data_IF_374444257272
#
_entry.id   IF_374444257272
#
_cell.length_a   1.000
_cell.length_b   1.000
_cell.length_c   1.000
_cell.angle_alpha   90.00
_cell.angle_beta   90.00
_cell.angle_gamma   90.00
#
_symmetry.space_group_name_H-M   'P 1'
#
loop_
_entity.id
_entity.type
_entity.pdbx_description
1 polymer ?
#
# COMPACT_ATOMS: atom_id res chain seq x y z
N UNK A 1 -27.86 42.13 45.41
CA UNK A 1 -27.72 43.34 44.49
C UNK A 1 -28.93 42.41 43.77
N UNK A 2 -30.37 42.67 43.65
CA UNK A 2 -31.72 42.29 43.08
C UNK A 2 -32.11 43.79 42.87
N UNK A 3 -33.05 44.01 41.60
CA UNK A 3 -34.26 43.84 41.32
C UNK A 3 -34.50 43.58 39.78
N UNK A 4 -35.61 42.90 39.57
CA UNK A 4 -37.30 42.46 39.54
C UNK A 4 -38.26 43.35 38.67
N UNK A 5 -39.17 43.24 37.70
CA UNK A 5 -40.37 43.05 36.87
C UNK A 5 -40.08 43.06 35.47
N UNK A 6 -40.58 42.75 34.62
CA UNK A 6 -42.15 42.04 34.72
C UNK A 6 -43.26 42.42 33.44
N UNK A 7 -43.48 41.06 33.03
CA UNK A 7 -44.62 41.17 32.26
C UNK A 7 -44.92 41.83 30.68
N UNK A 8 -45.25 41.46 29.28
CA UNK A 8 -46.12 42.30 28.82
C UNK A 8 -46.14 41.54 27.34
N UNK A 9 -46.95 40.84 26.76
CA UNK A 9 -47.52 40.57 25.13
C UNK A 9 -48.97 40.97 25.20
N UNK A 10 -49.66 40.84 24.17
CA UNK A 10 -49.41 40.66 22.67
C UNK A 10 -50.03 41.73 21.63
N UNK A 11 -49.46 41.75 20.64
CA UNK A 11 -50.15 41.99 19.49
C UNK A 11 -49.89 41.84 18.01
N UNK A 12 -49.83 41.63 17.09
CA UNK A 12 -50.23 42.38 15.47
C UNK A 12 -49.62 41.62 14.60
N UNK A 13 -49.64 40.59 13.88
CA UNK A 13 -49.64 40.61 12.50
C UNK A 13 -48.84 41.32 11.47
N UNK A 14 -48.00 40.19 10.53
CA UNK A 14 -48.22 41.00 9.23
C UNK A 14 -47.44 39.82 8.15
N UNK A 15 -47.94 38.51 7.86
CA UNK A 15 -46.73 38.10 6.68
C UNK A 15 -47.00 38.96 5.57
N UNK A 16 -46.10 38.75 4.51
CA UNK A 16 -46.02 39.24 3.39
C UNK A 16 -47.07 38.50 2.69
N UNK A 17 -47.30 38.83 1.12
CA UNK A 17 -48.00 38.20 0.46
C UNK A 17 -48.05 36.99 -0.42
N UNK A 18 -49.12 35.72 -0.48
CA UNK A 18 -49.24 35.29 -1.94
C UNK A 18 -49.84 36.10 -2.95
N UNK A 19 -49.56 36.02 -4.62
CA UNK A 19 -49.71 36.26 -5.65
C UNK A 19 -50.07 35.26 -6.17
N UNK A 20 -50.88 35.04 -6.19
CA UNK A 20 -51.14 33.45 -7.10
C UNK A 20 -52.43 34.51 -9.02
N UNK A 21 -51.72 34.19 -9.93
CA UNK A 21 -52.50 33.97 -10.98
C UNK A 21 -51.86 32.91 -12.20
N UNK A 22 -52.45 31.41 -11.88
CA UNK A 22 -52.98 30.67 -13.04
C UNK A 22 -51.80 29.70 -13.90
N UNK A 23 -52.61 28.83 -14.45
CA UNK A 23 -51.30 27.62 -15.14
C UNK A 23 -51.33 27.58 -16.33
N UNK A 24 -50.75 26.57 -17.14
CA UNK A 24 -50.87 26.62 -18.70
C UNK A 24 -51.17 24.85 -18.39
N UNK A 25 -51.97 23.99 -19.09
CA UNK A 25 -51.88 23.38 -19.72
C UNK A 25 -51.87 22.07 -19.48
N UNK A 26 -52.88 20.77 -18.91
CA UNK A 26 -52.20 19.25 -18.98
C UNK A 26 -52.12 18.61 -20.40
N UNK A 27 -51.55 17.25 -20.18
CA UNK A 27 -50.64 16.54 -21.14
C UNK A 27 -50.70 16.06 -22.75
N UNK A 28 -50.01 16.10 -23.42
CA UNK A 28 -50.36 15.47 -24.95
C UNK A 28 -49.13 13.88 -24.71
N UNK A 29 -49.77 12.81 -25.07
CA UNK A 29 -48.79 11.85 -25.40
C UNK A 29 -48.96 10.71 -24.57
N UNK A 30 -49.76 10.07 -24.37
CA UNK A 30 -50.35 8.77 -23.90
C UNK A 30 -49.25 7.60 -25.01
N UNK A 31 -47.74 7.14 -24.75
CA UNK A 31 -47.94 5.99 -26.20
C UNK A 31 -48.11 5.05 -25.36
N UNK A 32 -49.78 4.05 -25.68
CA UNK A 32 -49.60 2.51 -25.35
C UNK A 32 -48.70 1.77 -25.44
N UNK A 33 -48.46 1.16 -24.32
CA UNK A 33 -48.39 -0.19 -24.55
C UNK A 33 -48.85 -0.98 -25.83
N UNK A 34 -48.78 -2.02 -26.77
CA UNK A 34 -49.07 -3.27 -27.16
C UNK A 34 -49.18 -4.82 -26.68
N UNK A 35 -50.22 -5.40 -26.12
CA UNK A 35 -50.56 -6.29 -26.25
C UNK A 35 -51.68 -6.50 -26.43
N UNK A 36 -52.52 -8.10 -26.09
CA UNK A 36 -52.24 -9.55 -27.02
C UNK A 36 -52.62 -9.74 -27.75
N UNK A 37 -52.56 -10.74 -28.64
CA UNK A 37 -53.15 -11.43 -29.70
C UNK A 37 -52.63 -13.21 -29.48
N UNK A 38 -53.57 -13.63 -29.82
CA UNK A 38 -54.12 -15.39 -29.35
C UNK A 38 -53.74 -15.98 -30.81
N UNK A 39 -53.42 -16.91 -29.91
CA UNK A 39 -53.47 -18.51 -31.10
C UNK A 39 -52.36 -19.59 -30.57
N UNK A 40 -53.20 -20.79 -29.83
CA UNK A 40 -53.10 -22.14 -30.39
C UNK A 40 -51.61 -22.43 -30.52
N UNK A 41 -51.14 -23.39 -29.45
CA UNK A 41 -51.08 -24.88 -28.96
C UNK A 41 -50.48 -26.03 -29.58
N UNK A 42 -49.27 -26.10 -29.03
CA UNK A 42 -49.15 -27.97 -29.39
C UNK A 42 -48.16 -28.50 -30.11
N UNK A 43 -47.11 -29.47 -29.90
CA UNK A 43 -46.80 -30.38 -28.40
C UNK A 43 -45.37 -30.81 -28.69
N UNK A 44 -44.73 -30.75 -27.71
CA UNK A 44 -43.58 -31.74 -27.26
C UNK A 44 -42.27 -32.02 -28.10
N UNK A 45 -41.62 -32.06 -27.27
CA UNK A 45 -40.41 -33.33 -27.44
C UNK A 45 -39.04 -32.82 -26.52
N UNK A 46 -38.95 -33.90 -25.01
CA UNK A 46 -37.34 -34.01 -24.49
C UNK A 46 -36.56 -34.42 -25.07
N UNK A 47 -35.22 -34.21 -25.12
CA UNK A 47 -34.78 -34.50 -23.81
C UNK A 47 -33.47 -34.27 -23.83
N UNK A 48 -32.36 -33.80 -22.97
CA UNK A 48 -30.98 -33.92 -22.67
C UNK A 48 -29.92 -33.32 -23.28
N UNK A 49 -29.45 -32.38 -22.69
CA UNK A 49 -28.60 -31.25 -23.14
C UNK A 49 -27.61 -30.58 -21.57
N UNK A 50 -27.50 -31.10 -20.83
CA UNK A 50 -27.16 -31.01 -19.39
C UNK A 50 -26.43 -32.07 -18.83
N UNK A 51 -25.93 -33.36 -19.30
CA UNK A 51 -24.58 -34.02 -19.33
C UNK A 51 -23.25 -33.77 -20.21
N UNK A 52 -23.85 -33.12 -21.18
CA UNK A 52 -22.13 -32.65 -22.01
C UNK A 52 -21.40 -31.71 -21.64
N UNK A 53 -21.74 -30.94 -20.61
CA UNK A 53 -20.85 -29.66 -20.20
C UNK A 53 -19.90 -30.46 -19.26
N UNK A 54 -20.06 -31.31 -18.30
CA UNK A 54 -19.20 -31.79 -17.56
C UNK A 54 -18.06 -32.84 -17.97
N UNK A 55 -18.54 -33.52 -19.05
CA UNK A 55 -17.13 -34.25 -19.44
C UNK A 55 -16.58 -33.27 -20.75
N UNK A 56 -16.38 -32.43 -20.82
CA UNK A 56 -15.77 -31.76 -21.66
C UNK A 56 -14.43 -30.99 -20.52
N UNK A 57 -15.22 -30.62 -19.34
CA UNK A 57 -14.22 -29.99 -18.06
C UNK A 57 -13.09 -30.72 -17.61
N UNK A 58 -13.49 -32.54 -17.57
CA UNK A 58 -12.27 -33.37 -17.11
C UNK A 58 -11.56 -33.81 -18.48
N UNK A 59 -11.77 -32.89 -19.58
CA UNK A 59 -10.66 -33.78 -20.84
C UNK A 59 -9.48 -32.69 -21.15
N UNK A 60 -9.44 -31.93 -20.23
CA UNK A 60 -8.35 -30.63 -20.73
C UNK A 60 -7.05 -31.22 -19.85
N UNK A 61 -6.98 -32.04 -19.32
CA UNK A 61 -5.49 -32.69 -18.47
C UNK A 61 -4.76 -33.32 -18.86
N UNK A 62 -5.06 -33.88 -20.49
CA UNK A 62 -4.47 -35.12 -21.18
C UNK A 62 -3.90 -34.62 -22.81
N UNK A 63 -2.84 -33.82 -22.66
CA UNK A 63 -2.56 -33.59 -23.63
C UNK A 63 -1.20 -32.88 -24.11
N UNK A 64 0.03 -33.24 -24.48
CA UNK A 64 1.23 -32.49 -23.96
C UNK A 64 2.17 -32.82 -25.17
N UNK A 65 2.07 -32.51 -26.44
CA UNK A 65 2.72 -31.97 -27.74
C UNK A 65 2.10 -30.65 -28.79
N UNK A 66 2.52 -30.14 -29.60
CA UNK A 66 2.44 -29.39 -30.24
C UNK A 66 1.90 -30.72 -31.38
N UNK A 67 2.16 -30.94 -31.73
CA UNK A 67 1.79 -31.92 -32.83
C UNK A 67 0.15 -32.60 -32.86
N UNK A 68 -0.19 -32.56 -31.24
CA UNK A 68 -1.72 -32.82 -31.09
C UNK A 68 -3.00 -31.81 -31.86
N UNK A 69 -2.44 -30.33 -31.05
CA UNK A 69 -3.25 -29.34 -32.08
C UNK A 69 -2.98 -28.82 -33.31
N UNK A 70 -2.35 -29.35 -34.22
CA UNK A 70 -2.65 -29.41 -35.54
C UNK A 70 -3.43 -30.59 -36.16
N UNK A 71 -3.63 -31.47 -35.57
CA UNK A 71 -4.01 -33.27 -35.62
C UNK A 71 -5.69 -31.96 -35.40
N UNK A 72 -6.05 -31.77 -34.85
CA UNK A 72 -7.34 -31.13 -34.49
C UNK A 72 -7.52 -30.06 -34.80
N UNK A 73 -6.87 -29.21 -35.58
CA UNK A 73 -6.98 -28.15 -36.76
C UNK A 73 -7.69 -29.06 -38.07
N UNK A 74 -6.41 -29.73 -38.70
CA UNK A 74 -7.43 -30.51 -39.51
C UNK A 74 -8.50 -31.34 -39.47
N UNK A 75 -8.54 -31.47 -38.25
CA UNK A 75 -10.39 -32.87 -38.38
C UNK A 75 -11.14 -31.68 -38.55
N UNK A 76 -10.65 -30.20 -38.42
CA UNK A 76 -11.81 -28.79 -38.04
C UNK A 76 -12.49 -28.40 -39.47
N UNK A 77 -11.59 -29.04 -40.45
CA UNK A 77 -11.20 -28.39 -41.78
C UNK A 77 -10.62 -26.83 -41.89
N UNK A 78 -10.42 -26.28 -41.26
CA UNK A 78 -9.41 -24.99 -41.23
C UNK A 78 -8.02 -24.99 -42.09
N UNK A 79 -8.45 -23.78 -42.80
CA UNK A 79 -6.82 -24.34 -43.95
C UNK A 79 -6.15 -22.87 -43.41
N UNK A 80 -5.17 -23.07 -43.58
CA UNK A 80 -3.51 -22.66 -43.23
C UNK A 80 -3.20 -21.06 -43.43
N UNK A 81 -4.72 -20.52 -44.72
CA UNK A 81 -4.55 -18.73 -44.61
C UNK A 81 -4.92 -17.88 -43.29
N UNK A 82 -5.99 -18.97 -42.33
CA UNK A 82 -6.29 -17.65 -41.11
C UNK A 82 -5.79 -17.69 -39.93
N UNK A 83 -4.36 -17.50 -39.88
CA UNK A 83 -3.40 -17.45 -38.77
C UNK A 83 -2.40 -16.62 -39.61
N UNK A 84 -2.50 -15.40 -39.63
CA UNK A 84 -1.04 -14.71 -39.55
C UNK A 84 -0.86 -13.95 -38.52
N UNK A 85 -0.39 -14.45 -37.99
CA UNK A 85 1.10 -13.74 -35.88
C UNK A 85 0.91 -14.74 -35.10
N UNK A 86 1.66 -15.46 -35.66
CA UNK A 86 1.73 -16.08 -34.54
C UNK A 86 3.64 -17.19 -35.01
N UNK A 87 4.89 -16.17 -35.74
CA UNK A 87 5.98 -16.64 -36.32
C UNK A 87 7.10 -16.15 -35.85
N UNK A 88 6.87 -14.89 -34.95
CA UNK A 88 8.47 -14.19 -34.48
C UNK A 88 8.43 -14.45 -32.80
N UNK A 89 8.28 -15.38 -32.22
CA UNK A 89 8.56 -15.36 -30.81
C UNK A 89 9.10 -16.62 -30.09
N UNK A 90 9.54 -17.80 -31.23
CA UNK A 90 10.49 -18.76 -30.43
C UNK A 90 11.88 -18.77 -30.84
N UNK A 91 12.50 -17.51 -30.83
CA UNK A 91 13.86 -17.54 -31.47
C UNK A 91 14.76 -17.07 -30.48
N UNK A 92 14.62 -16.86 -28.77
CA UNK A 92 15.80 -16.17 -28.43
C UNK A 92 15.30 -16.18 -27.00
N UNK A 93 15.93 -17.51 -26.33
CA UNK A 93 16.30 -18.03 -25.00
C UNK A 93 17.27 -19.19 -24.72
N UNK A 94 18.17 -19.07 -25.30
CA UNK A 94 18.88 -20.13 -25.19
C UNK A 94 20.45 -19.42 -24.69
N UNK A 95 21.54 -20.07 -23.61
CA UNK A 95 22.68 -19.78 -23.33
C UNK A 95 23.95 -20.73 -23.97
N UNK A 96 24.95 -20.36 -24.46
CA UNK A 96 25.63 -21.33 -25.28
C UNK A 96 26.59 -21.62 -23.82
N UNK A 97 26.79 -23.24 -23.80
CA UNK A 97 27.87 -23.82 -23.13
C UNK A 97 29.27 -23.96 -24.05
N UNK A 98 29.96 -23.29 -23.06
CA UNK A 98 31.92 -23.59 -23.39
C UNK A 98 32.31 -25.20 -23.16
N UNK A 99 33.03 -25.67 -24.00
CA UNK A 99 33.22 -26.89 -23.31
C UNK A 99 34.89 -26.85 -22.50
N UNK A 100 35.19 -27.64 -21.90
CA UNK A 100 36.36 -27.59 -20.85
C UNK A 100 37.42 -28.74 -21.73
N UNK A 101 38.93 -27.98 -21.73
CA UNK A 101 39.72 -29.66 -22.25
C UNK A 101 40.43 -30.52 -20.76
N UNK A 102 40.42 -31.66 -20.87
CA UNK A 102 40.86 -33.11 -19.98
C UNK A 102 42.29 -32.60 -20.44
N UNK A 103 42.87 -33.58 -19.01
CA UNK A 103 44.43 -34.41 -19.08
C UNK A 103 45.53 -33.39 -18.43
N UNK A 104 46.43 -34.52 -17.54
CA UNK A 104 46.52 -35.85 -17.27
C UNK A 104 47.72 -35.89 -16.07
N UNK A 105 47.68 -36.46 -15.21
CA UNK A 105 49.21 -36.97 -14.74
C UNK A 105 49.82 -35.92 -13.58
N UNK A 106 50.10 -36.52 -12.38
CA UNK A 106 50.86 -37.82 -11.97
C UNK A 106 52.13 -37.81 -11.32
N UNK A 107 52.16 -37.93 -9.79
CA UNK A 107 53.44 -38.05 -9.34
C UNK A 107 53.43 -37.24 -7.97
N UNK A 108 53.66 -38.18 -6.67
CA UNK A 108 54.02 -38.25 -5.47
C UNK A 108 55.69 -38.40 -4.66
N UNK A 109 55.69 -37.52 -3.83
CA UNK A 109 56.06 -37.53 -2.68
C UNK A 109 57.80 -37.34 -2.83
N UNK A 110 58.54 -36.85 -1.57
CA UNK A 110 58.29 -36.13 -0.25
C UNK A 110 59.80 -35.52 -0.06
N UNK A 111 59.62 -34.33 1.08
CA UNK A 111 60.82 -33.74 1.74
C UNK A 111 61.81 -32.58 1.21
N UNK A 112 62.05 -32.00 2.25
CA UNK A 112 62.38 -32.04 3.40
C UNK A 112 62.82 -30.35 3.73
N UNK A 113 62.87 -30.14 4.93
CA UNK A 113 63.25 -29.18 5.97
C UNK A 113 63.69 -27.31 5.53
N UNK A 114 63.35 -26.20 6.23
CA UNK A 114 63.77 -25.88 7.80
C UNK A 114 63.23 -24.43 7.74
N UNK A 115 62.46 -24.64 9.04
CA UNK A 115 62.32 -23.23 10.27
C UNK A 115 61.48 -22.48 10.31
N UNK A 116 60.93 -22.38 11.39
CA UNK A 116 59.92 -21.86 12.05
C UNK A 116 60.46 -20.60 12.83
N UNK A 117 59.56 -19.78 13.41
CA UNK A 117 58.50 -18.83 13.43
C UNK A 117 58.93 -17.40 14.51
N UNK A 118 57.93 -16.97 14.86
CA UNK A 118 56.33 -16.75 14.99
C UNK A 118 56.10 -14.71 14.71
N UNK A 119 55.10 -14.71 14.69
CA UNK A 119 54.36 -13.34 14.67
C UNK A 119 53.56 -13.24 15.58
N UNK A 120 53.58 -12.09 16.33
CA UNK A 120 52.23 -11.68 17.77
C UNK A 120 51.02 -11.40 17.43
N UNK A 121 50.30 -12.71 18.10
CA UNK A 121 48.51 -12.08 17.60
C UNK A 121 48.25 -11.36 19.37
N UNK A 122 47.23 -10.53 19.68
CA UNK A 122 45.90 -11.26 18.99
C UNK A 122 45.20 -10.25 20.19
N UNK A 123 43.58 -9.76 19.90
CA UNK A 123 42.25 -9.97 20.28
C UNK A 123 42.01 -8.78 21.48
N UNK A 124 40.84 -8.10 21.36
CA UNK A 124 39.43 -8.39 22.08
C UNK A 124 39.57 -7.87 23.62
N UNK A 125 38.90 -7.26 24.46
CA UNK A 125 37.90 -7.02 25.25
C UNK A 125 37.19 -5.88 25.78
N UNK A 126 36.09 -6.22 26.09
CA UNK A 126 35.40 -5.25 26.59
C UNK A 126 35.35 -4.70 28.05
N UNK A 127 34.64 -3.86 28.47
CA UNK A 127 34.35 -3.50 29.60
C UNK A 127 33.72 -2.38 29.66
N UNK A 128 32.09 -1.61 30.69
CA UNK A 128 31.70 -2.35 31.93
C UNK A 128 31.68 -1.05 32.68
N UNK A 129 30.06 -0.89 33.15
CA UNK A 129 29.54 0.12 34.40
C UNK A 129 30.74 -0.40 35.32
N UNK A 130 31.27 1.24 35.94
CA UNK A 130 29.94 0.85 37.61
C UNK A 130 30.75 2.14 38.21
N UNK A 131 29.86 2.87 38.74
CA UNK A 131 29.47 3.66 40.08
C UNK A 131 31.44 4.65 40.82
N UNK A 132 31.10 5.39 41.12
CA UNK A 132 31.06 6.02 42.83
C UNK A 132 31.07 7.22 42.88
N UNK A 133 30.07 8.17 43.37
CA UNK A 133 30.02 8.90 44.07
C UNK A 133 30.96 10.04 44.78
N UNK A 134 30.28 11.27 44.91
CA UNK A 134 30.24 12.13 45.85
C UNK A 134 31.95 12.78 46.42
N UNK A 135 31.76 13.86 46.84
CA UNK A 135 32.66 14.71 47.73
C UNK A 135 33.02 16.13 47.05
N UNK A 136 32.14 17.56 47.35
CA UNK A 136 32.60 18.28 48.47
C UNK A 136 33.75 18.99 47.99
N UNK A 137 34.36 20.09 47.97
CA UNK A 137 33.72 21.24 48.53
C UNK A 137 34.82 21.67 48.63
N UNK A 138 34.83 23.50 48.46
CA UNK A 138 35.48 24.41 49.30
C UNK A 138 36.99 24.54 49.26
N UNK A 139 37.39 26.03 48.96
CA UNK A 139 38.68 26.51 49.21
C UNK A 139 39.31 27.38 48.24
N UNK A 140 39.59 28.35 47.93
CA UNK A 140 40.21 29.31 47.89
C UNK A 140 41.32 29.44 47.33
N UNK A 141 42.55 29.87 46.63
CA UNK A 141 42.71 31.26 46.63
C UNK A 141 43.74 31.86 45.36
N UNK A 142 43.46 32.96 44.72
CA UNK A 142 44.76 33.75 44.96
C UNK A 142 45.93 33.86 43.76
N UNK A 143 45.88 34.02 42.74
CA UNK A 143 47.15 35.00 42.39
C UNK A 143 48.80 34.06 41.89
N UNK A 144 49.25 33.52 40.74
CA UNK A 144 50.10 34.90 40.33
C UNK A 144 50.45 34.23 39.19
N UNK A 145 50.60 35.32 38.08
CA UNK A 145 50.91 35.31 36.77
C UNK A 145 52.50 34.30 36.31
N UNK A 146 52.27 33.76 35.11
CA UNK A 146 53.64 33.82 34.19
C UNK A 146 54.48 32.66 34.11
N UNK A 147 53.93 31.82 32.80
CA UNK A 147 54.69 31.40 31.91
C UNK A 147 54.38 30.88 30.74
N UNK A 148 54.61 31.56 29.43
CA UNK A 148 53.65 31.46 28.29
C UNK A 148 54.64 29.97 28.08
N UNK A 149 54.03 29.08 28.31
CA UNK A 149 54.32 28.14 27.45
C UNK A 149 53.32 28.19 25.60
N UNK A 150 54.89 28.12 24.45
CA UNK A 150 54.25 28.36 23.22
C UNK A 150 53.89 26.80 23.10
N UNK A 151 52.47 26.45 23.83
CA UNK A 151 51.60 25.45 22.93
C UNK A 151 51.56 25.40 21.18
N UNK A 152 52.91 24.66 20.78
CA UNK A 152 52.49 24.58 19.33
C UNK A 152 50.91 23.51 18.85
N UNK A 153 50.20 24.60 18.90
CA UNK A 153 48.79 23.61 18.45
C UNK A 153 49.20 23.35 16.94
N UNK A 154 49.43 21.69 16.78
CA UNK A 154 49.13 21.54 15.33
C UNK A 154 47.72 22.34 14.64
N UNK A 155 47.89 22.93 13.78
CA UNK A 155 46.47 23.69 13.07
C UNK A 155 46.65 22.51 11.78
N UNK A 156 45.33 21.52 12.61
CA UNK A 156 44.72 20.56 11.45
C UNK A 156 44.52 21.66 10.60
N UNK A 157 44.87 21.51 9.32
CA UNK A 157 44.65 22.18 7.96
C UNK A 157 43.46 21.53 7.84
N UNK A 158 42.65 22.20 8.06
CA UNK A 158 41.14 21.99 7.51
C UNK A 158 41.30 21.54 6.29
N UNK A 159 41.62 20.26 5.79
CA UNK A 159 41.22 20.04 4.38
C UNK A 159 39.76 20.68 3.89
N UNK A 160 39.46 21.80 3.61
CA UNK A 160 38.58 22.54 2.93
C UNK A 160 38.51 21.13 1.83
N UNK A 161 37.39 20.06 1.86
CA UNK A 161 36.99 18.96 0.95
C UNK A 161 36.25 19.86 0.10
N UNK A 162 37.20 20.74 -1.11
CA UNK A 162 36.32 21.57 -1.69
C UNK A 162 35.97 20.46 -3.05
N UNK A 163 34.42 20.87 -2.59
CA UNK A 163 33.29 19.97 -3.54
C UNK A 163 33.60 20.49 -5.14
N UNK A 164 34.27 19.21 -5.41
CA UNK A 164 35.32 20.04 -7.22
C UNK A 164 33.28 20.21 -7.85
N UNK A 165 34.20 20.83 -8.72
CA UNK A 165 33.06 21.46 -9.67
C UNK A 165 32.46 20.30 -10.60
N UNK A 166 33.05 19.30 -11.21
CA UNK A 166 32.57 17.75 -11.16
C UNK A 166 31.46 17.10 -10.03
N UNK A 167 31.59 17.27 -9.08
CA UNK A 167 30.79 16.92 -8.00
C UNK A 167 29.58 17.82 -8.08
N UNK A 168 29.67 18.86 -8.17
CA UNK A 168 28.31 19.81 -7.91
C UNK A 168 27.91 19.43 -9.49
N UNK A 169 28.47 19.27 -10.23
CA UNK A 169 27.73 19.49 -11.61
C UNK A 169 27.18 17.81 -11.56
N UNK A 170 27.74 16.91 -11.20
CA UNK A 170 27.18 15.40 -11.38
C UNK A 170 25.98 15.25 -10.38
N UNK A 171 25.86 15.90 -9.06
CA UNK A 171 24.62 16.33 -8.39
C UNK A 171 23.64 16.66 -8.85
N UNK A 172 23.61 17.61 -9.67
CA UNK A 172 23.16 19.25 -10.44
C UNK A 172 22.13 18.24 -11.06
N UNK A 173 22.93 17.68 -12.39
CA UNK A 173 22.59 16.50 -12.80
C UNK A 173 21.69 15.30 -13.02
N UNK A 174 21.86 15.22 -11.60
CA UNK A 174 21.15 13.87 -10.57
C UNK A 174 19.82 14.64 -10.57
N UNK A 175 19.95 15.63 -9.60
CA UNK A 175 18.34 16.03 -8.70
C UNK A 175 18.03 16.61 -10.46
N UNK A 176 18.46 17.19 -11.37
CA UNK A 176 17.36 16.92 -12.21
C UNK A 176 16.47 16.02 -12.71
N UNK A 177 17.27 14.88 -13.13
CA UNK A 177 16.95 13.41 -13.49
C UNK A 177 15.60 13.34 -12.68
N UNK A 178 15.55 13.20 -11.38
CA UNK A 178 14.84 12.78 -10.00
C UNK A 178 13.68 13.87 -10.57
N UNK A 179 13.98 15.35 -10.51
CA UNK A 179 12.92 16.27 -10.62
C UNK A 179 12.00 15.66 -12.19
N UNK A 180 12.60 15.80 -13.07
CA UNK A 180 11.61 14.86 -14.08
C UNK A 180 11.15 13.80 -13.73
N UNK A 181 11.50 12.58 -13.21
CA UNK A 181 10.88 11.40 -12.95
C UNK A 181 9.62 11.49 -11.79
N UNK A 182 10.02 12.43 -11.04
CA UNK A 182 9.11 12.71 -9.93
C UNK A 182 7.67 13.92 -10.80
N UNK A 183 7.63 14.93 -11.95
CA UNK A 183 6.83 15.17 -12.29
C UNK A 183 6.26 14.51 -14.02
N UNK A 184 7.11 13.20 -13.89
CA UNK A 184 6.00 12.49 -14.40
C UNK A 184 5.33 11.21 -13.79
N UNK A 185 5.97 10.95 -12.57
CA UNK A 185 5.63 10.39 -11.57
C UNK A 185 3.93 10.54 -11.09
N UNK A 186 4.02 11.71 -10.94
CA UNK A 186 3.19 13.04 -10.52
C UNK A 186 1.75 12.48 -11.51
N UNK A 187 1.76 13.14 -12.86
CA UNK A 187 1.05 12.45 -13.80
C UNK A 187 0.35 11.57 -14.17
N UNK A 188 1.30 10.65 -13.93
CA UNK A 188 1.05 9.18 -13.28
C UNK A 188 -0.20 8.80 -12.76
N UNK A 189 0.32 9.14 -11.47
CA UNK A 189 -0.83 9.36 -10.32
C UNK A 189 -1.49 10.05 -10.28
N UNK A 190 -1.82 10.71 -11.15
CA UNK A 190 -2.92 11.90 -11.17
C UNK A 190 -4.22 10.84 -11.83
N UNK A 191 -4.00 10.21 -12.96
CA UNK A 191 -4.20 9.47 -13.98
C UNK A 191 -4.67 8.39 -13.54
N UNK A 192 -4.08 7.43 -12.45
CA UNK A 192 -4.99 6.41 -11.67
C UNK A 192 -5.39 7.19 -10.20
N UNK A 193 -5.16 8.14 -10.09
CA UNK A 193 -6.17 8.37 -9.05
C UNK A 193 -7.90 9.11 -9.62
N UNK A 194 -7.91 9.82 -10.35
CA UNK A 194 -8.81 10.02 -11.70
C UNK A 194 -9.92 8.95 -11.90
N UNK A 195 -8.95 7.65 -11.78
CA UNK A 195 -9.68 6.14 -12.53
C UNK A 195 -9.97 6.10 -11.19
N UNK A 196 -9.72 5.63 -10.16
CA UNK A 196 -10.17 4.85 -8.55
C UNK A 196 -11.11 5.78 -8.41
N UNK A 197 -11.03 7.20 -8.24
CA UNK A 197 -12.49 7.89 -7.99
C UNK A 197 -13.77 7.87 -8.36
N UNK A 198 -13.69 7.47 -10.41
CA UNK A 198 -15.03 6.85 -10.80
C UNK A 198 -14.93 5.78 -10.54
N UNK A 199 -14.40 4.48 -10.05
CA UNK A 199 -14.58 3.98 -9.57
C UNK A 199 -15.21 3.23 -8.15
N UNK A 200 -14.43 4.25 -7.15
CA UNK A 200 -14.82 4.32 -5.93
C UNK A 200 -16.06 5.24 -5.64
N UNK A 201 -17.16 5.71 -6.51
CA UNK A 201 -18.45 6.48 -6.12
C UNK A 201 -19.63 5.22 -5.85
N UNK A 202 -19.51 4.25 -7.27
CA UNK A 202 -20.47 3.15 -7.12
C UNK A 202 -20.18 2.02 -6.21
N UNK A 203 -19.03 1.57 -5.78
CA UNK A 203 -18.43 0.93 -4.66
C UNK A 203 -18.49 1.34 -3.29
N UNK A 204 -19.30 2.68 -2.86
CA UNK A 204 -19.61 3.30 -1.51
C UNK A 204 -21.22 2.53 -1.29
N UNK A 205 -22.09 2.99 -2.50
CA UNK A 205 -23.31 2.21 -2.49
C UNK A 205 -23.59 0.56 -1.95
N UNK A 206 -22.60 0.07 -2.43
CA UNK A 206 -22.22 -1.49 -1.76
C UNK A 206 -21.51 -1.09 -0.64
N UNK A 207 -20.81 -1.12 -0.21
CA UNK A 207 -20.57 -0.72 1.31
C UNK A 207 -21.01 -0.15 2.22
N UNK A 208 -22.43 0.85 1.97
CA UNK A 208 -23.04 1.11 2.70
C UNK A 208 -24.68 0.52 2.70
N UNK A 209 -24.92 -0.21 2.05
CA UNK A 209 -25.55 -1.16 2.10
C UNK A 209 -25.52 -2.76 2.77
N UNK A 210 -24.11 -2.79 3.11
CA UNK A 210 -24.09 -4.06 3.75
C UNK A 210 -23.74 -3.21 4.86
N UNK A 211 -23.60 -2.27 5.21
CA UNK A 211 -23.70 -1.40 7.16
C UNK A 211 -24.98 -1.47 7.28
N UNK A 212 -26.02 -0.86 6.45
CA UNK A 212 -27.23 -1.00 6.82
C UNK A 212 -27.73 -2.01 7.94
N UNK A 213 -27.48 -3.17 7.40
CA UNK A 213 -27.89 -4.32 8.63
C UNK A 213 -27.49 -3.95 9.96
N UNK A 214 -26.09 -4.30 10.02
CA UNK A 214 -25.61 -4.24 11.18
C UNK A 214 -25.97 -2.77 12.05
N UNK A 215 -26.27 -1.68 11.79
CA UNK A 215 -27.02 -0.06 11.75
C UNK A 215 -28.37 -0.80 12.48
N UNK A 216 -28.99 -1.22 11.96
CA UNK A 216 -30.37 -1.34 11.74
C UNK A 216 -30.90 -2.35 12.94
N UNK A 217 -29.63 -3.28 12.73
CA UNK A 217 -30.17 -4.82 13.85
C UNK A 217 -29.09 -4.54 15.18
N UNK A 218 -28.42 -3.47 15.41
CA UNK A 218 -27.81 -3.01 16.75
C UNK A 218 -26.73 -4.05 17.30
N UNK A 219 -26.35 -5.17 16.45
CA UNK A 219 -25.45 -6.12 16.41
C UNK A 219 -24.25 -5.46 17.05
N UNK A 220 -24.03 -5.92 18.64
CA UNK A 220 -23.12 -5.26 19.59
C UNK A 220 -21.87 -6.79 19.63
N UNK A 221 -21.04 -7.11 19.69
CA UNK A 221 -19.87 -7.78 20.51
C UNK A 221 -20.84 -8.31 21.79
N UNK A 222 -20.69 -9.69 21.74
CA UNK A 222 -20.89 -9.90 23.34
C UNK A 222 -19.44 -9.97 24.04
N UNK A 223 -19.58 -9.07 25.35
CA UNK A 223 -18.09 -9.06 26.26
C UNK A 223 -17.21 -9.93 26.33
N UNK A 224 -17.90 -11.80 26.45
CA UNK A 224 -17.07 -12.55 26.44
C UNK A 224 -16.17 -13.12 25.16
N UNK A 225 -16.26 -12.76 23.79
CA UNK A 225 -15.20 -13.04 22.77
C UNK A 225 -14.07 -13.07 23.17
N UNK A 226 -13.62 -14.55 22.84
CA UNK A 226 -11.87 -14.49 23.22
C UNK A 226 -11.00 -14.50 21.68
N UNK A 227 -11.36 -14.76 20.69
CA UNK A 227 -10.33 -14.46 19.23
C UNK A 227 -11.32 -13.28 18.60
N UNK A 228 -10.16 -12.47 18.46
CA UNK A 228 -10.39 -11.27 17.72
C UNK A 228 -9.72 -11.46 16.35
N UNK A 229 -10.18 -11.10 15.00
CA UNK A 229 -9.65 -10.80 14.25
C UNK A 229 -9.49 -9.51 12.92
N UNK A 230 -8.08 -9.02 12.97
CA UNK A 230 -7.67 -7.78 12.67
C UNK A 230 -7.20 -7.96 11.09
N UNK A 231 -8.12 -7.54 10.03
CA UNK A 231 -7.49 -6.91 8.41
C UNK A 231 -7.25 -5.48 8.20
N UNK A 232 -5.73 -5.58 8.26
CA UNK A 232 -5.35 -4.42 7.73
C UNK A 232 -5.30 -3.94 6.17
N UNK A 233 -5.73 -3.25 5.30
CA UNK A 233 -6.09 -3.02 4.06
C UNK A 233 -4.68 -1.65 3.23
N UNK A 234 -3.39 -2.52 2.41
CA UNK A 234 -2.41 -1.64 2.20
C UNK A 234 -2.45 -2.52 1.17
N UNK A 235 -1.04 -1.83 0.51
CA UNK A 235 -0.92 -1.71 -1.13
C UNK A 235 0.84 -2.50 -0.85
N UNK A 236 1.14 -3.26 -2.07
CA UNK A 236 2.82 -3.66 -2.19
C UNK A 236 3.52 -1.97 -2.82
N UNK A 237 2.84 -1.08 -3.33
CA UNK A 237 3.58 0.04 -3.87
C UNK A 237 3.92 0.86 -2.72
N UNK A 238 5.26 1.79 -2.74
CA UNK A 238 5.59 2.63 -1.59
C UNK A 238 5.29 4.14 -2.41
N UNK A 239 6.17 4.87 -1.68
CA UNK A 239 6.25 6.51 -1.98
C UNK A 239 4.58 7.15 -1.97
N UNK A 240 3.78 6.42 -1.21
CA UNK A 240 2.45 6.89 -0.84
C UNK A 240 2.61 8.15 0.34
N UNK A 241 3.62 8.40 0.89
CA UNK A 241 3.63 9.04 2.18
C UNK A 241 3.14 8.53 3.54
N UNK A 242 2.14 8.82 4.37
CA UNK A 242 1.94 7.98 5.42
C UNK A 242 0.95 6.69 5.80
N UNK A 243 0.38 6.84 4.43
CA UNK A 243 -0.82 6.04 4.77
C UNK A 243 -0.28 4.35 4.51
N UNK A 244 0.12 3.65 4.97
CA UNK A 244 1.10 2.52 5.00
C UNK A 244 1.49 2.76 6.98
N UNK A 245 1.73 3.84 7.43
CA UNK A 245 2.11 3.55 8.60
C UNK A 245 1.29 4.19 9.23
N UNK A 246 0.33 4.72 9.09
CA UNK A 246 -0.85 5.20 9.77
C UNK A 246 -2.00 3.79 10.23
N UNK A 247 -2.31 3.26 9.01
CA UNK A 247 -2.80 1.61 9.33
C UNK A 247 -1.86 0.89 10.08
N UNK A 248 -0.56 1.11 9.93
CA UNK A 248 0.31 0.00 10.35
C UNK A 248 0.40 0.56 12.67
N UNK A 249 0.15 1.57 12.50
CA UNK A 249 -0.19 2.28 13.92
C UNK A 249 -1.20 1.99 14.98
N UNK A 250 -2.11 2.27 13.78
CA UNK A 250 -3.85 1.75 14.20
C UNK A 250 -4.19 0.39 14.88
N UNK A 251 -3.49 -0.59 13.74
CA UNK A 251 -3.14 -2.50 14.00
C UNK A 251 -2.41 -2.53 15.53
N UNK A 252 -1.30 -1.33 15.50
CA UNK A 252 -0.37 -1.89 16.54
C UNK A 252 -1.18 -1.47 17.68
N UNK A 253 -1.41 -0.46 17.96
CA UNK A 253 -2.61 0.07 19.46
C UNK A 253 -3.70 -0.87 19.28
N UNK A 254 -4.34 -1.23 18.58
CA UNK A 254 -5.81 -2.25 19.02
C UNK A 254 -5.02 -3.57 19.51
N UNK A 255 -4.08 -4.25 18.83
CA UNK A 255 -3.51 -5.41 19.15
C UNK A 255 -2.88 -5.17 20.81
N UNK A 256 -2.22 -4.19 20.75
CA UNK A 256 -2.15 -3.86 22.71
C UNK A 256 -2.99 -3.84 23.27
N UNK A 257 -3.71 -2.95 22.90
CA UNK A 257 -5.26 -2.88 23.22
C UNK A 257 -6.30 -4.19 23.75
N UNK A 258 -6.41 -5.09 22.94
CA UNK A 258 -6.89 -6.28 23.14
C UNK A 258 -5.95 -7.69 23.24
N UNK A 259 -4.74 -7.13 23.52
CA UNK A 259 -4.06 -8.04 24.23
C UNK A 259 -3.62 -7.79 25.78
N UNK A 260 -4.05 -6.33 26.51
CA UNK A 260 -4.31 -6.32 27.42
C UNK A 260 -5.57 -6.79 28.24
N UNK A 261 -6.77 -6.64 27.14
CA UNK A 261 -7.64 -7.04 27.69
C UNK A 261 -7.98 -9.00 27.72
N UNK A 262 -6.56 -9.47 27.30
CA UNK A 262 -6.50 -10.98 27.16
C UNK A 262 -7.41 -11.54 26.31
N UNK A 263 -7.82 -11.05 24.87
CA UNK A 263 -8.16 -11.96 24.15
C UNK A 263 -7.22 -11.98 23.10
N UNK A 264 -7.42 -13.20 21.97
CA UNK A 264 -6.44 -13.77 21.38
C UNK A 264 -6.79 -13.16 20.35
N UNK A 265 -5.40 -12.47 19.38
CA UNK A 265 -5.38 -11.56 18.46
C UNK A 265 -5.11 -12.28 17.26
N UNK A 266 -5.85 -12.45 15.77
CA UNK A 266 -4.82 -13.12 14.81
C UNK A 266 -5.28 -11.85 13.71
N UNK A 267 -4.42 -11.22 13.05
CA UNK A 267 -3.93 -10.16 12.11
C UNK A 267 -3.99 -11.08 10.90
N UNK A 268 -4.66 -10.64 9.66
CA UNK A 268 -4.89 -10.79 8.20
C UNK A 268 -3.62 -9.67 7.47
N UNK A 269 -3.19 -9.42 7.02
CA UNK A 269 -2.58 -8.87 5.99
C UNK A 269 -2.42 -8.69 4.71
N UNK A 270 -3.83 -7.26 4.43
CA UNK A 270 -3.39 -7.59 2.50
C UNK A 270 -2.46 -6.53 2.25
N UNK A 271 -1.98 -7.07 1.35
CA UNK A 271 -0.47 -6.11 0.43
C UNK A 271 1.11 -6.57 1.83
N UNK A 272 1.78 -6.43 0.75
CA UNK A 272 3.29 -6.94 1.55
C UNK A 272 3.87 -5.92 2.22
N UNK A 273 3.50 -4.36 2.57
CA UNK A 273 3.73 -3.21 3.24
C UNK A 273 3.39 -3.09 4.60
N UNK A 274 1.72 -3.64 4.96
CA UNK A 274 2.10 -4.18 6.02
C UNK A 274 2.49 -4.98 7.15
N UNK A 275 2.78 -6.16 6.00
CA UNK A 275 3.84 -7.36 6.35
C UNK A 275 4.84 -6.89 6.87
N UNK A 276 5.85 -6.25 6.10
CA UNK A 276 6.65 -5.65 6.29
C UNK A 276 7.02 -4.58 7.58
N UNK A 277 6.23 -3.71 7.68
CA UNK A 277 6.25 -3.02 8.92
C UNK A 277 5.50 -3.70 10.62
N UNK A 278 4.76 -5.06 10.24
CA UNK A 278 4.93 -5.68 11.61
C UNK A 278 5.28 -6.79 11.70
N UNK A 279 6.40 -7.24 11.08
CA UNK A 279 6.67 -8.96 10.88
C UNK A 279 7.55 -8.82 11.94
N UNK A 280 8.63 -7.83 12.23
CA UNK A 280 9.66 -7.32 13.25
C UNK A 280 8.93 -7.40 14.57
N UNK A 281 7.58 -7.29 14.59
CA UNK A 281 7.54 -6.77 16.21
C UNK A 281 5.84 -8.03 16.77
N UNK A 282 5.30 -7.99 15.63
CA UNK A 282 3.93 -8.55 15.69
C UNK A 282 4.20 -10.14 14.68
N UNK A 283 5.27 -10.55 14.17
CA UNK A 283 5.61 -11.37 13.57
C UNK A 283 4.39 -12.31 13.67
N UNK A 284 4.29 -12.60 15.22
CA UNK A 284 3.98 -14.23 15.74
C UNK A 284 2.06 -14.52 15.59
N UNK A 285 1.19 -13.23 15.05
CA UNK A 285 0.30 -12.71 15.07
C UNK A 285 -0.41 -12.89 13.86
N UNK A 286 0.59 -13.36 12.68
CA UNK A 286 -0.33 -13.72 11.41
C UNK A 286 -0.81 -15.27 10.97
N UNK A 287 -2.08 -14.61 10.46
CA UNK A 287 -2.77 -15.77 10.04
C UNK A 287 -2.52 -16.05 8.61
N UNK A 288 -2.78 -15.16 7.96
CA UNK A 288 -2.39 -15.12 6.10
C UNK A 288 -1.94 -13.62 6.16
N UNK A 289 -1.55 -13.75 4.79
CA UNK A 289 -0.65 -12.61 3.92
C UNK A 289 -1.07 -12.65 2.89
N UNK A 290 -1.58 -11.69 1.59
CA UNK A 290 -1.63 -11.36 0.45
C UNK A 290 -1.15 -10.23 -0.17
N UNK A 291 -0.13 -10.53 -1.11
CA UNK A 291 0.73 -10.11 -2.07
C UNK A 291 0.03 -9.71 -3.52
N UNK A 292 0.60 -9.02 -4.49
CA UNK A 292 -0.01 -8.40 -5.64
C UNK A 292 -1.58 -7.47 -5.86
N UNK A 293 -1.44 -6.89 -4.25
CA UNK A 293 -2.57 -5.55 -4.48
C UNK A 293 -2.27 -4.53 -4.62
N UNK A 294 -3.01 -3.86 -5.46
CA UNK A 294 -2.83 -2.54 -5.71
C UNK A 294 -1.79 -2.38 -7.10
N UNK A 295 -1.47 -3.55 -7.92
CA UNK A 295 -0.97 -3.34 -9.08
C UNK A 295 -1.81 -3.13 -10.41
N UNK A 296 -2.85 -3.67 -10.48
CA UNK A 296 -4.20 -3.62 -11.30
C UNK A 296 -5.29 -2.54 -10.22
N UNK A 297 -6.33 -2.29 -11.00
CA UNK A 297 -7.22 -1.12 -9.93
C UNK A 297 -8.19 -2.75 -9.66
N UNK A 298 -8.17 -3.10 -8.09
CA UNK A 298 -8.66 -4.08 -7.37
C UNK A 298 -10.24 -4.67 -7.95
N UNK A 299 -10.64 -5.42 -8.50
CA UNK A 299 -12.13 -6.10 -8.63
C UNK A 299 -12.62 -7.04 -7.27
N UNK A 300 -13.83 -6.93 -7.86
CA UNK A 300 -14.70 -7.53 -6.48
C UNK A 300 -13.88 -9.09 -6.64
N UNK A 301 -13.25 -10.04 -7.79
CA UNK A 301 -12.99 -11.03 -7.78
C UNK A 301 -12.02 -11.28 -6.71
N UNK A 302 -11.11 -10.25 -6.70
CA UNK A 302 -9.81 -10.41 -5.74
C UNK A 302 -10.60 -10.30 -4.20
N UNK A 303 -11.34 -9.38 -3.94
CA UNK A 303 -11.79 -9.61 -2.80
C UNK A 303 -12.49 -11.01 -2.41
N UNK A 304 -13.48 -11.16 -3.10
CA UNK A 304 -13.67 -12.50 -2.69
C UNK A 304 -12.53 -13.83 -3.04
N UNK A 305 -11.14 -13.86 -3.36
CA UNK A 305 -10.75 -14.94 -3.13
C UNK A 305 -9.80 -14.25 -1.83
N UNK A 306 -9.80 -13.32 -1.59
CA UNK A 306 -9.17 -13.01 0.07
C UNK A 306 -10.24 -13.62 1.19
N UNK A 307 -11.61 -13.19 0.44
CA UNK A 307 -12.72 -14.00 1.66
C UNK A 307 -12.34 -15.28 2.04
N UNK A 308 -12.50 -16.02 0.86
CA UNK A 308 -12.59 -17.65 0.65
C UNK A 308 -11.34 -17.91 1.48
N UNK A 309 -9.99 -17.33 1.03
CA UNK A 309 -9.00 -18.08 2.03
C UNK A 309 -9.05 -17.48 3.08
N UNK A 310 -9.86 -16.57 3.46
CA UNK A 310 -10.06 -16.37 4.65
C UNK A 310 -10.98 -17.04 6.19
N UNK A 311 -12.01 -17.90 5.18
CA UNK A 311 -12.91 -18.63 5.24
C UNK A 311 -12.40 -20.41 5.29
N UNK A 312 -11.49 -20.62 4.41
CA UNK A 312 -10.91 -21.72 4.51
C UNK A 312 -9.23 -21.88 5.55
N UNK A 313 -9.03 -20.85 6.05
CA UNK A 313 -7.99 -20.94 7.02
C UNK A 313 -8.90 -21.40 8.47
N UNK A 314 -10.08 -22.61 8.43
CA UNK A 314 -10.05 -23.00 9.42
C UNK A 314 -10.19 -22.42 10.53
N UNK A 315 -9.60 -20.86 11.27
CA UNK A 315 -9.48 -19.96 12.17
C UNK A 315 -10.82 -19.44 11.88
N UNK A 316 -11.69 -19.67 13.63
CA UNK A 316 -13.29 -19.29 13.71
C UNK A 316 -12.98 -18.31 14.56
N UNK A 317 -13.10 -16.88 13.99
CA UNK A 317 -13.20 -15.40 14.71
C UNK A 317 -14.65 -15.28 15.76
N UNK A 318 -14.40 -14.78 16.45
CA UNK A 318 -16.17 -14.39 17.17
C UNK A 318 -16.11 -12.40 16.68
N UNK A 319 -15.28 -12.33 16.89
CA UNK A 319 -15.34 -10.09 16.29
C UNK A 319 -14.33 -10.05 15.02
N UNK A 320 -13.96 -9.28 14.57
CA UNK A 320 -12.86 -8.52 14.19
C UNK A 320 -13.17 -6.95 13.22
N UNK A 321 -12.24 -6.57 12.51
CA UNK A 321 -12.16 -5.37 12.49
C UNK A 321 -11.28 -5.27 11.03
N UNK A 322 -11.84 -4.48 10.27
CA UNK A 322 -10.87 -4.18 8.81
C UNK A 322 -10.43 -2.36 8.82
N UNK A 323 -9.28 -2.41 8.88
CA UNK A 323 -8.79 -1.45 9.10
C UNK A 323 -8.28 -1.10 7.88
N UNK A 324 -8.72 0.18 7.48
CA UNK A 324 -8.85 0.96 5.88
C UNK A 324 -8.70 2.25 5.94
N UNK A 325 -7.50 3.46 5.09
CA UNK A 325 -7.76 4.32 4.64
C UNK A 325 -9.07 5.21 3.73
N UNK A 326 -10.07 5.74 4.91
CA UNK A 326 -11.18 6.59 3.81
C UNK A 326 -10.55 7.33 3.50
N UNK A 327 -11.34 7.74 2.14
CA UNK A 327 -10.74 9.05 1.04
C UNK A 327 -11.79 10.21 1.50
N UNK A 328 -11.46 11.12 1.86
CA UNK A 328 -11.64 12.41 2.04
C UNK A 328 -11.68 13.24 1.10
N UNK A 329 -10.50 13.69 0.62
CA UNK A 329 -9.88 14.96 -0.16
C UNK A 329 -8.98 14.47 -0.67
N UNK A 330 -8.15 14.79 -1.66
CA UNK A 330 -6.87 14.43 -2.59
C UNK A 330 -6.13 14.50 -1.44
N UNK A 331 -6.18 15.94 -0.05
CA UNK A 331 -5.08 15.77 0.68
C UNK A 331 -5.23 15.34 1.87
N UNK A 332 -6.79 14.65 2.27
CA UNK A 332 -6.94 14.51 3.34
C UNK A 332 -7.49 13.07 3.28
N UNK A 333 -7.13 12.48 4.16
CA UNK A 333 -7.85 10.75 4.50
C UNK A 333 -7.80 10.27 5.66
N UNK A 334 -9.18 9.94 6.31
CA UNK A 334 -8.51 9.58 7.54
C UNK A 334 -8.96 7.53 7.78
N UNK A 335 -7.99 7.17 9.04
CA UNK A 335 -8.13 5.78 8.91
C UNK A 335 -9.15 5.41 9.69
N UNK A 336 -10.01 4.40 9.39
CA UNK A 336 -11.42 4.17 10.05
C UNK A 336 -11.08 2.87 10.12
N UNK A 337 -12.33 2.16 10.83
CA UNK A 337 -12.58 0.73 11.17
C UNK A 337 -13.28 0.21 11.00
N UNK A 338 -14.02 -1.35 10.80
CA UNK A 338 -15.83 -1.38 10.41
C UNK A 338 -15.07 -2.97 10.62
N UNK A 339 -16.28 -3.08 11.69
CA UNK A 339 -16.11 -4.37 12.62
C UNK A 339 -16.84 -5.40 11.19
N UNK A 340 -16.57 -6.57 11.68
CA UNK A 340 -16.74 -7.79 10.76
C UNK A 340 -17.00 -8.76 12.13
N UNK A 341 -18.39 -9.40 11.95
CA UNK A 341 -19.02 -10.11 13.02
C UNK A 341 -18.83 -11.76 12.52
N UNK A 342 -18.89 -13.12 12.91
CA UNK A 342 -18.90 -14.38 13.23
C UNK A 342 -20.80 -14.39 12.97
N UNK A 343 -20.55 -15.41 12.77
CA UNK A 343 -22.64 -16.28 12.00
C UNK A 343 -22.45 -16.43 13.55
N UNK A 344 -22.17 -17.11 14.93
CA UNK A 344 -22.70 -16.87 15.65
C UNK A 344 -23.11 -15.61 16.65
N UNK A 345 -22.58 -14.73 16.33
CA UNK A 345 -22.84 -13.71 16.75
C UNK A 345 -23.82 -12.23 16.51
N UNK A 346 -23.93 -12.78 14.99
CA UNK A 346 -25.25 -12.17 14.15
C UNK A 346 -26.23 -12.94 14.87
N UNK A 347 -26.21 -14.71 14.43
CA UNK A 347 -27.36 -15.52 14.74
C UNK A 347 -27.90 -14.90 16.05
N UNK A 348 -27.15 -14.72 17.49
CA UNK A 348 -27.34 -14.51 18.76
C UNK A 348 -27.90 -13.00 19.15
N UNK A 349 -28.41 -11.91 17.82
CA UNK A 349 -29.24 -11.23 18.14
C UNK A 349 -30.43 -10.73 18.29
N UNK A 350 -30.78 -10.42 19.42
CA UNK A 350 -31.77 -10.15 19.60
C UNK A 350 -33.18 -9.34 18.39
N UNK A 351 -32.17 -8.46 17.64
CA UNK A 351 -33.34 -7.95 16.54
C UNK A 351 -33.48 -8.20 15.18
N UNK A 352 -32.42 -9.91 15.41
CA UNK A 352 -32.87 -10.78 13.89
C UNK A 352 -34.60 -11.32 14.26
N UNK A 353 -34.91 -11.47 15.07
CA UNK A 353 -36.54 -12.15 15.42
C UNK A 353 -37.48 -10.82 14.45
N UNK A 354 -36.87 -9.99 13.86
CA UNK A 354 -37.82 -9.15 13.19
C UNK A 354 -37.93 -9.16 11.97
N UNK A 355 -36.77 -10.07 11.17
CA UNK A 355 -36.84 -10.46 9.97
C UNK A 355 -37.25 -11.49 9.55
N UNK A 356 -38.00 -11.82 8.73
CA UNK A 356 -38.94 -13.24 8.19
C UNK A 356 -37.99 -14.20 7.71
N UNK A 357 -38.25 -14.93 7.28
CA UNK A 357 -37.57 -16.30 6.22
C UNK A 357 -35.84 -16.64 6.69
N UNK A 358 -35.57 -16.08 7.63
CA UNK A 358 -33.98 -16.33 8.02
C UNK A 358 -33.83 -18.09 8.61
N UNK A 359 -33.80 -18.76 7.16
CA UNK A 359 -32.91 -19.96 7.11
C UNK A 359 -31.09 -19.76 7.82
N UNK A 360 -30.75 -20.93 8.65
CA UNK A 360 -29.57 -21.02 9.34
C UNK A 360 -28.78 -21.03 7.49
N UNK A 361 -29.03 -21.41 6.17
CA UNK A 361 -27.91 -21.31 5.75
C UNK A 361 -27.82 -20.12 4.85
N UNK A 362 -29.09 -19.46 5.12
CA UNK A 362 -29.24 -17.91 4.05
C UNK A 362 -28.40 -17.14 4.97
N UNK A 363 -28.05 -17.59 6.21
CA UNK A 363 -27.92 -16.47 6.97
C UNK A 363 -25.99 -16.62 6.68
N UNK A 364 -25.92 -17.89 6.72
CA UNK A 364 -24.49 -18.26 5.93
C UNK A 364 -24.00 -17.70 4.90
N UNK A 365 -24.83 -17.66 3.97
CA UNK A 365 -24.50 -17.05 2.32
C UNK A 365 -24.75 -15.45 2.44
N UNK A 366 -25.25 -14.97 3.20
CA UNK A 366 -25.36 -13.56 3.58
C UNK A 366 -24.14 -13.14 3.99
N UNK A 367 -23.61 -13.84 5.09
CA UNK A 367 -22.20 -13.56 5.83
C UNK A 367 -21.02 -13.39 5.04
N UNK A 368 -20.57 -14.36 4.19
CA UNK A 368 -19.58 -14.62 3.07
C UNK A 368 -20.02 -13.18 2.47
N UNK A 369 -21.05 -13.09 1.86
CA UNK A 369 -21.38 -12.24 0.60
C UNK A 369 -20.76 -10.86 1.33
N UNK A 370 -21.47 -11.04 2.64
CA UNK A 370 -20.83 -9.00 3.54
C UNK A 370 -19.41 -9.02 3.82
N UNK A 371 -19.14 -9.88 3.90
CA UNK A 371 -17.15 -10.31 4.05
C UNK A 371 -16.90 -9.34 2.65
N UNK A 372 -17.20 -9.96 1.44
CA UNK A 372 -16.48 -9.89 0.49
C UNK A 372 -16.88 -8.58 0.07
N UNK A 373 -17.84 -7.86 0.19
CA UNK A 373 -18.38 -6.78 -0.03
C UNK A 373 -17.53 -5.51 0.69
N UNK A 374 -17.23 -6.01 2.10
CA UNK A 374 -17.17 -4.96 3.18
C UNK A 374 -15.13 -5.24 2.75
N UNK A 375 -14.77 -6.02 2.40
CA UNK A 375 -13.35 -5.92 1.64
C UNK A 375 -12.88 -5.32 0.38
N UNK A 376 -14.27 -5.61 -0.58
CA UNK A 376 -14.43 -5.13 -2.15
C UNK A 376 -14.09 -3.37 -1.79
N UNK A 377 -15.13 -2.95 -0.65
CA UNK A 377 -15.54 -1.34 -0.59
C UNK A 377 -13.96 -1.06 0.08
N UNK A 378 -13.26 -1.67 1.22
CA UNK A 378 -12.33 -1.29 2.12
C UNK A 378 -11.18 -1.12 1.11
N UNK A 379 -10.61 -2.57 0.19
CA UNK A 379 -9.90 -1.58 -1.12
C UNK A 379 -9.88 -0.68 -1.85
N UNK A 380 -11.15 -0.32 -2.49
CA UNK A 380 -11.77 0.98 -3.38
C UNK A 380 -11.09 2.09 -2.59
N UNK A 381 -11.96 2.59 -1.61
CA UNK A 381 -11.29 3.30 -0.33
C UNK A 381 -10.29 3.57 -0.29
N UNK A 382 -8.76 2.23 0.17
CA UNK A 382 -7.70 2.44 0.60
C UNK A 382 -6.87 2.71 -0.70
N UNK A 383 -7.30 2.10 -2.18
CA UNK A 383 -6.39 2.30 -3.41
C UNK A 383 -6.56 3.70 -3.74
N UNK A 384 -7.85 4.52 -4.04
CA UNK A 384 -8.26 5.75 -3.82
C UNK A 384 -7.38 7.09 -3.06
N UNK A 385 -7.28 6.63 -2.40
CA UNK A 385 -6.47 7.17 -0.58
C UNK A 385 -4.97 6.74 -1.08
N UNK A 386 -4.52 5.53 -1.35
CA UNK A 386 -3.03 5.94 -1.64
C UNK A 386 -2.61 6.40 -3.23
N UNK A 387 -3.71 6.29 -3.93
CA UNK A 387 -3.32 7.45 -5.29
C UNK A 387 -2.93 8.90 -4.76
N UNK A 388 -3.71 9.68 -4.37
CA UNK A 388 -4.21 10.86 -3.80
C UNK A 388 -3.00 11.16 -3.41
N UNK A 389 -2.37 10.21 -2.30
CA UNK A 389 -1.57 10.21 -0.88
C UNK A 389 -0.07 10.52 -2.12
N UNK A 390 0.00 9.43 -2.93
CA UNK A 390 1.35 9.35 -3.84
C UNK A 390 1.50 10.90 -4.61
N UNK A 391 0.51 10.97 -5.35
CA UNK A 391 0.62 12.69 -6.13
C UNK A 391 0.83 13.39 -5.44
N UNK A 392 0.01 13.67 -4.46
CA UNK A 392 1.13 14.61 -3.20
C UNK A 392 2.34 14.65 -2.76
N UNK A 393 3.03 13.11 -2.43
CA UNK A 393 4.14 12.98 -2.46
C UNK A 393 4.55 13.73 -3.13
N UNK A 394 4.82 12.92 -4.36
CA UNK A 394 5.35 13.37 -5.94
C UNK A 394 5.42 15.23 -5.96
N UNK A 395 4.42 15.52 -5.80
CA UNK A 395 4.67 16.83 -5.67
C UNK A 395 5.66 17.90 -5.22
N UNK A 396 5.56 16.80 -3.66
CA UNK A 396 5.96 17.82 -2.82
C UNK A 396 7.68 17.49 -3.03
N UNK A 397 8.01 16.63 -3.97
CA UNK A 397 9.55 16.09 -3.85
C UNK A 397 9.80 16.80 -5.13
N UNK A 398 8.68 16.97 -5.91
CA UNK A 398 9.18 18.18 -7.30
C UNK A 398 9.18 19.39 -6.57
N UNK A 399 8.95 19.93 -5.94
CA UNK A 399 9.28 21.16 -5.09
C UNK A 399 10.28 21.31 -4.82
N UNK A 400 10.58 20.30 -4.13
CA UNK A 400 11.95 20.19 -2.89
C UNK A 400 13.14 20.23 -4.08
N UNK A 401 13.15 19.29 -5.27
CA UNK A 401 13.62 19.74 -6.25
C UNK A 401 14.25 20.65 -7.02
N UNK A 402 13.45 21.38 -6.85
CA UNK A 402 13.42 22.83 -7.71
C UNK A 402 13.88 23.47 -6.78
N UNK A 403 13.44 24.07 -5.42
CA UNK A 403 14.92 24.15 -4.57
C UNK A 403 16.05 24.24 -4.34
N UNK A 404 16.34 22.59 -4.15
CA UNK A 404 17.92 22.60 -4.45
C UNK A 404 18.59 22.64 -5.77
N UNK A 405 17.78 22.37 -6.39
CA UNK A 405 18.52 22.61 -7.98
C UNK A 405 18.71 24.41 -7.71
N UNK A 406 18.07 25.45 -7.50
CA UNK A 406 18.24 26.51 -7.34
C UNK A 406 19.62 26.60 -6.56
N UNK A 407 19.38 26.04 -5.35
CA UNK A 407 20.76 26.50 -4.26
C UNK A 407 21.86 26.51 -5.15
N UNK A 408 21.95 24.38 -5.23
CA UNK A 408 23.07 23.88 -6.16
C UNK A 408 23.78 24.29 -7.64
N UNK A 409 22.89 25.65 -7.95
CA UNK A 409 23.50 26.66 -9.33
C UNK A 409 23.90 27.56 -8.79
N UNK A 410 23.63 28.21 -7.55
CA UNK A 410 24.24 29.34 -6.93
C UNK A 410 25.83 28.80 -6.79
N UNK A 411 25.64 27.50 -5.84
CA UNK A 411 27.06 27.35 -5.39
C UNK A 411 28.17 26.59 -6.65
N UNK A 412 27.48 26.18 -7.63
CA UNK A 412 28.23 25.87 -9.04
C UNK A 412 28.84 27.52 -9.46
N UNK A 413 27.91 28.03 -9.76
CA UNK A 413 28.54 29.27 -10.13
C UNK A 413 29.75 30.26 -9.40
N UNK A 414 29.50 29.89 -8.38
CA UNK A 414 29.95 30.26 -7.39
C UNK A 414 31.53 29.53 -7.50
N UNK A 415 31.54 28.45 -7.28
CA UNK A 415 32.94 27.67 -7.44
C UNK A 415 33.33 27.63 -8.69
N UNK A 416 32.87 27.77 -9.60
CA UNK A 416 33.24 27.98 -11.11
C UNK A 416 33.70 29.28 -11.36
N UNK A 417 33.20 30.13 -11.11
CA UNK A 417 34.59 31.44 -10.19
C UNK A 417 35.45 31.79 -9.74
N UNK A 418 35.41 30.91 -8.42
CA UNK A 418 36.46 30.38 -7.42
C UNK A 418 38.07 30.25 -8.68
N UNK A 419 37.59 29.23 -9.45
CA UNK A 419 38.47 28.01 -10.14
C UNK A 419 38.91 29.24 -11.37
N UNK A 420 37.91 29.36 -12.11
CA UNK A 420 38.71 30.64 -12.89
C UNK A 420 39.74 31.28 -12.77
N UNK A 421 39.06 32.26 -11.06
CA UNK A 421 40.16 33.08 -10.72
C UNK A 421 41.30 32.58 -10.20
N UNK A 422 41.59 31.33 -10.03
CA UNK A 422 42.48 30.35 -9.32
C UNK A 422 43.31 30.27 -10.08
N UNK A 423 43.05 29.55 -11.25
CA UNK A 423 43.65 29.42 -13.02
C UNK A 423 44.13 30.71 -13.10
N UNK A 424 43.77 31.72 -13.19
CA UNK A 424 44.08 33.31 -13.68
C UNK A 424 45.41 33.68 -12.84
N UNK A 425 45.66 33.32 -11.41
CA UNK A 425 46.12 33.40 -10.38
C UNK A 425 47.61 32.73 -10.35
N UNK A 426 47.49 31.60 -11.30
CA UNK A 426 48.45 30.51 -10.83
C UNK A 426 48.91 30.86 -12.36
N UNK A 427 48.66 31.26 -13.34
CA UNK A 427 49.00 31.82 -14.67
C UNK A 427 50.02 32.98 -14.83
N UNK A 428 49.50 34.20 -13.72
CA UNK A 428 49.87 35.65 -13.53
C UNK A 428 51.30 34.85 -12.55
N UNK A 429 51.22 34.12 -11.63
CA UNK A 429 52.09 34.07 -10.62
C UNK A 429 53.42 33.52 -10.89
N UNK A 430 52.60 32.63 -12.09
CA UNK A 430 54.34 31.63 -12.97
C UNK A 430 54.79 32.53 -14.04
N UNK A 431 53.99 33.69 -14.62
CA UNK A 431 54.79 34.39 -15.44
C UNK A 431 55.79 35.29 -14.50
N UNK A 432 55.26 35.68 -13.70
CA UNK A 432 56.04 36.80 -12.47
C UNK A 432 57.35 36.27 -11.76
N UNK A 433 57.43 34.82 -11.63
CA UNK A 433 58.45 34.01 -11.69
C UNK A 433 59.59 33.33 -12.45
N UNK A 434 59.12 34.18 -13.63
CA UNK A 434 60.37 33.59 -14.79
C UNK A 434 60.85 35.12 -15.29
#
# INVERSE_FOLDING_TARGET
>A
MPPSRGSGTPQGDRAPPKKGLEPPARPMGARRAPSPGTGQARPAALTSSRHCFWHIWQYQRSFCSPLDLMRLAMALGLRKSDFPMAAAAAAALLPPHTPSPTGSGGGARPGSTSATPPPSGGAHARCGRADLQRGCGGGAAMFARGAAVALYQPQWGQVRNMATLKDITRRLKSIKNIQKITKSMKMVSAAKYARAERELKPARIYGTGALALYEKAEIKAPEDKKKYLLIGVSSDRGLCGAIHTSIAKTMKNEIANLSNAGKEVMVVGIGDKIRGLLQRTHGNYFLLTFKEVGRRPPSFGDASVIASELLNSGYEFDEGSVIYNRFRSVISYKTDEKPIFSLETVAGSESLSIYDDIDADVLRNYQEFTLANILYYSLKESTTSEQSARMTAMDNASKNASEMIDKLTLTFNRTRQAVITKELIEIISGAAAL
#
